data_IF_525559951191
#
_entry.id   IF_525559951191
#
_cell.length_a   1.000
_cell.length_b   1.000
_cell.length_c   1.000
_cell.angle_alpha   90.00
_cell.angle_beta   90.00
_cell.angle_gamma   90.00
#
_symmetry.space_group_name_H-M   'P 1'
#
loop_
_entity.id
_entity.type
_entity.pdbx_description
1 polymer ?
#
# COMPACT_ATOMS: atom_id res chain seq x y z
N UNK A 1 -2.84 -13.87 2.00
CA UNK A 1 -3.36 -13.34 0.46
C UNK A 1 -4.39 -11.95 0.67
N UNK A 2 -4.48 -11.48 -0.01
CA UNK A 2 -6.08 -9.94 0.13
C UNK A 2 -6.80 -10.45 -0.66
N UNK A 3 -8.05 -10.02 -0.32
CA UNK A 3 -9.38 -10.61 -0.98
C UNK A 3 -10.49 -9.49 -1.16
N UNK A 4 -11.05 -9.54 -2.07
CA UNK A 4 -11.50 -8.53 -2.55
C UNK A 4 -13.10 -8.87 -2.93
N UNK A 5 -14.00 -8.10 -2.36
CA UNK A 5 -15.66 -8.29 -3.08
C UNK A 5 -15.34 -8.10 -4.30
N UNK A 6 -16.48 -8.51 -5.09
CA UNK A 6 -16.58 -8.51 -6.42
C UNK A 6 -17.98 -8.38 -6.75
N UNK A 7 -18.91 -6.54 -6.47
CA UNK A 7 -19.77 -6.71 -6.76
C UNK A 7 -20.09 -5.97 -8.07
N UNK A 8 -19.22 -6.34 -9.21
CA UNK A 8 -19.43 -5.46 -10.40
C UNK A 8 -18.44 -4.53 -10.73
N UNK A 9 -18.09 -3.61 -11.37
CA UNK A 9 -17.29 -2.74 -12.00
C UNK A 9 -17.88 -1.38 -11.41
N UNK A 10 -17.24 -0.71 -10.29
CA UNK A 10 -17.76 0.56 -10.06
C UNK A 10 -17.16 1.51 -11.12
N UNK A 11 -16.46 1.53 -11.90
CA UNK A 11 -16.10 1.99 -12.84
C UNK A 11 -15.47 3.12 -12.41
N UNK A 12 -15.29 4.62 -12.65
CA UNK A 12 -14.34 5.69 -12.75
C UNK A 12 -15.08 6.56 -12.43
N UNK A 13 -13.59 7.72 -11.70
CA UNK A 13 -14.67 9.19 -11.16
C UNK A 13 -14.33 9.90 -12.53
N UNK A 14 -15.23 10.65 -12.07
CA UNK A 14 -15.13 12.57 -13.46
C UNK A 14 -13.74 12.46 -13.91
N UNK A 15 -12.47 12.54 -13.07
CA UNK A 15 -11.26 12.96 -13.34
C UNK A 15 -10.74 11.33 -13.59
N UNK A 16 -10.89 10.32 -13.91
CA UNK A 16 -10.40 8.77 -14.72
C UNK A 16 -9.85 8.35 -13.60
N UNK A 17 -9.77 8.28 -12.37
CA UNK A 17 -9.20 7.68 -11.32
C UNK A 17 -10.23 6.18 -10.86
N UNK A 18 -9.38 5.18 -11.15
CA UNK A 18 -10.22 3.83 -10.87
C UNK A 18 -11.05 3.94 -9.37
N UNK A 19 -12.31 3.19 -9.75
CA UNK A 19 -13.16 2.87 -8.05
C UNK A 19 -12.94 1.72 -8.07
N UNK A 20 -12.34 0.76 -8.96
CA UNK A 20 -12.14 -0.82 -8.71
C UNK A 20 -10.77 -1.00 -7.57
N UNK A 21 -11.25 -1.48 -6.33
CA UNK A 21 -9.91 -1.53 -5.80
C UNK A 21 -8.87 -2.55 -5.79
N UNK A 22 -9.81 -3.60 -6.22
CA UNK A 22 -9.20 -4.92 -6.78
C UNK A 22 -8.01 -4.61 -7.88
N UNK A 23 -8.46 -3.73 -8.96
CA UNK A 23 -7.87 -3.58 -10.32
C UNK A 23 -6.66 -2.06 -9.74
N UNK A 24 -6.78 -1.54 -8.73
CA UNK A 24 -6.33 -0.40 -8.74
C UNK A 24 -4.78 -1.41 -7.91
N UNK A 25 -5.05 -2.55 -6.70
CA UNK A 25 -3.99 -2.89 -6.17
C UNK A 25 -3.12 -3.84 -6.73
N UNK A 26 -3.78 -4.58 -7.74
CA UNK A 26 -3.57 -5.43 -9.06
C UNK A 26 -2.78 -4.69 -9.93
N UNK A 27 -2.84 -3.89 -10.29
CA UNK A 27 -2.11 -2.78 -11.33
C UNK A 27 -0.93 -2.45 -10.38
N UNK A 28 -0.76 -2.09 -9.05
CA UNK A 28 0.32 -1.21 -8.67
C UNK A 28 1.08 -2.26 -8.67
N UNK A 29 0.99 -3.69 -7.43
CA UNK A 29 1.15 -4.78 -7.88
C UNK A 29 2.14 -5.42 -8.89
N UNK A 30 1.43 -5.30 -10.33
CA UNK A 30 1.52 -5.74 -11.23
C UNK A 30 3.29 -4.84 -11.65
N UNK A 31 3.10 -3.90 -11.89
CA UNK A 31 4.20 -2.66 -12.06
C UNK A 31 5.42 -2.77 -10.84
N UNK A 32 5.04 -2.55 -10.00
CA UNK A 32 6.18 -2.82 -8.76
C UNK A 32 6.98 -4.03 -9.34
N UNK A 33 6.22 -5.29 -9.45
CA UNK A 33 6.66 -6.50 -9.38
C UNK A 33 7.88 -6.45 -11.02
N UNK A 34 6.95 -5.33 -11.86
CA UNK A 34 7.76 -5.41 -13.38
C UNK A 34 8.95 -4.61 -13.21
N UNK A 35 9.16 -3.95 -12.03
CA UNK A 35 10.19 -2.21 -11.75
C UNK A 35 10.93 -3.10 -10.89
N UNK A 36 10.82 -4.41 -10.41
CA UNK A 36 11.81 -4.77 -9.27
C UNK A 36 11.89 -3.99 -8.01
N UNK A 37 10.61 -3.61 -7.79
CA UNK A 37 10.44 -3.15 -6.38
C UNK A 37 10.23 -4.08 -5.54
N UNK A 38 9.51 -4.97 -5.72
CA UNK A 38 9.28 -6.09 -4.73
C UNK A 38 10.81 -6.85 -4.49
N UNK A 39 11.32 -7.15 -5.32
CA UNK A 39 12.89 -7.82 -5.23
C UNK A 39 13.59 -6.48 -4.28
N UNK A 40 13.55 -5.58 -4.35
CA UNK A 40 14.38 -4.17 -3.43
C UNK A 40 14.05 -4.24 -2.23
N UNK A 41 12.39 -4.85 -1.98
CA UNK A 41 11.85 -5.16 -0.27
C UNK A 41 11.07 -4.25 -0.03
N UNK A 42 11.04 -2.94 -0.99
CA UNK A 42 10.04 -1.80 -0.38
C UNK A 42 8.55 -2.24 -0.40
N UNK A 43 8.58 -3.14 -1.15
CA UNK A 43 6.69 -3.57 -1.28
C UNK A 43 6.71 -4.95 -1.30
N UNK A 44 5.56 -5.94 -0.30
CA UNK A 44 5.52 -7.18 -0.31
C UNK A 44 5.84 -7.77 -1.45
N UNK A 45 6.47 -8.85 -1.85
CA UNK A 45 6.84 -9.71 -3.13
C UNK A 45 5.14 -10.19 -3.49
N UNK A 46 5.07 -10.19 -4.73
CA UNK A 46 3.98 -10.43 -5.38
C UNK A 46 4.39 -11.76 -6.15
N UNK A 47 3.33 -12.76 -5.39
CA UNK A 47 3.11 -14.05 -6.02
C UNK A 47 2.09 -14.62 -7.30
N UNK A 48 1.10 -13.47 -7.30
CA UNK A 48 0.15 -13.85 -8.11
C UNK A 48 -1.48 -12.91 -7.95
N UNK A 49 -2.38 -13.80 -8.45
CA UNK A 49 -3.71 -13.40 -8.37
C UNK A 49 -4.44 -14.67 -8.51
N UNK A 50 -5.70 -14.69 -7.74
CA UNK A 50 -6.74 -15.72 -7.84
C UNK A 50 -8.17 -14.81 -8.41
N UNK A 51 -8.68 -15.43 -9.63
CA UNK A 51 -9.66 -14.70 -10.25
C UNK A 51 -10.96 -16.08 -9.62
N UNK A 52 -12.21 -15.17 -8.93
CA UNK A 52 -13.05 -15.95 -8.39
C UNK A 52 -12.38 -17.07 -7.70
N UNK A 53 -12.24 -17.03 -6.78
CA UNK A 53 -11.62 -17.65 -5.40
C UNK A 53 -12.99 -18.14 -5.14
N UNK A 54 -13.28 -19.39 -4.63
CA UNK A 54 -14.42 -20.41 -3.95
C UNK A 54 -14.31 -20.10 -2.74
N UNK A 55 -15.00 -18.78 -1.71
CA UNK A 55 -14.95 -18.94 -0.56
C UNK A 55 -15.21 -20.18 0.50
N UNK A 56 -15.92 -20.99 0.10
CA UNK A 56 -16.34 -22.18 0.71
C UNK A 56 -15.34 -23.22 1.03
N UNK A 57 -13.92 -23.14 0.52
CA UNK A 57 -12.57 -23.77 0.46
C UNK A 57 -11.97 -23.25 1.62
N UNK A 58 -11.98 -21.79 1.99
CA UNK A 58 -11.66 -21.27 3.27
C UNK A 58 -12.21 -21.34 4.36
N UNK A 59 -13.43 -22.04 4.50
CA UNK A 59 -14.39 -21.92 5.85
C UNK A 59 -13.35 -21.99 7.02
N UNK A 60 -13.52 -21.37 8.32
CA UNK A 60 -14.18 -20.22 8.28
C UNK A 60 -14.17 -18.55 8.18
N UNK A 61 -12.79 -18.64 7.45
CA UNK A 61 -11.91 -17.35 7.38
C UNK A 61 -12.65 -16.11 6.18
N UNK A 62 -13.40 -16.84 5.35
CA UNK A 62 -14.01 -16.37 3.92
C UNK A 62 -15.36 -16.75 3.88
N UNK A 63 -16.16 -17.06 4.70
CA UNK A 63 -17.36 -16.63 5.19
C UNK A 63 -18.25 -15.81 4.88
N UNK A 64 -17.78 -14.86 5.07
CA UNK A 64 -18.65 -13.14 4.68
C UNK A 64 -18.59 -13.20 3.18
N UNK A 65 -17.71 -13.42 2.66
CA UNK A 65 -17.61 -13.56 0.70
C UNK A 65 -18.55 -14.43 -0.17
N UNK A 66 -19.16 -15.19 1.07
CA UNK A 66 -20.27 -16.24 0.12
C UNK A 66 -20.96 -15.87 -0.43
N UNK A 67 -21.83 -14.56 0.16
CA UNK A 67 -22.75 -13.98 -0.43
C UNK A 67 -22.59 -12.95 -1.40
N UNK A 68 -21.56 -12.57 -1.65
CA UNK A 68 -21.14 -11.88 -2.63
C UNK A 68 -21.64 -11.82 -4.21
N UNK A 69 -22.02 -10.86 -4.80
CA UNK A 69 -22.81 -10.51 -6.26
C UNK A 69 -21.74 -11.70 -7.30
N UNK A 70 -21.18 -12.02 -6.84
CA UNK A 70 -19.70 -12.62 -8.05
C UNK A 70 -18.44 -13.34 -7.14
N UNK A 71 -18.16 -14.66 -7.49
CA UNK A 71 -16.67 -14.78 -6.25
C UNK A 71 -16.31 -13.78 -6.59
N UNK A 72 -15.04 -13.90 -5.12
CA UNK A 72 -14.13 -12.37 -4.89
C UNK A 72 -12.94 -12.93 -5.36
N UNK A 73 -12.01 -11.50 -5.29
CA UNK A 73 -10.86 -11.92 -6.04
C UNK A 73 -9.93 -11.94 -4.87
N UNK A 74 -8.78 -12.50 -5.47
CA UNK A 74 -7.75 -12.50 -4.37
C UNK A 74 -6.06 -12.16 -4.96
N UNK A 75 -5.22 -11.09 -4.28
CA UNK A 75 -4.19 -11.00 -4.63
C UNK A 75 -2.68 -11.52 -3.26
N UNK A 76 -2.35 -12.58 -4.28
CA UNK A 76 -0.97 -13.17 -3.26
C UNK A 76 0.21 -12.21 -2.76
N UNK A 77 0.44 -11.86 -1.68
CA UNK A 77 1.40 -11.36 -0.96
C UNK A 77 2.16 -12.31 0.21
N UNK A 78 3.22 -11.84 0.17
CA UNK A 78 4.59 -12.49 0.32
C UNK A 78 4.09 -12.04 2.14
N UNK A 79 4.00 -12.67 3.07
CA UNK A 79 3.56 -12.87 4.44
C UNK A 79 4.74 -12.34 5.50
N UNK A 80 4.48 -10.82 5.82
CA UNK A 80 5.50 -10.42 6.61
C UNK A 80 4.99 -11.04 8.15
N UNK A 81 5.93 -12.21 8.55
CA UNK A 81 5.73 -12.01 10.42
C UNK A 81 6.12 -11.08 11.03
N UNK A 82 5.34 -10.80 12.17
CA UNK A 82 5.58 -10.27 13.21
C UNK A 82 6.11 -8.46 12.86
N UNK A 83 5.69 -8.06 11.46
CA UNK A 83 5.05 -7.14 11.36
C UNK A 83 4.15 -5.85 11.90
N UNK A 84 4.85 -4.77 12.15
CA UNK A 84 4.59 -3.80 12.90
C UNK A 84 4.03 -2.52 12.24
N UNK A 85 3.45 -1.70 12.35
CA UNK A 85 2.90 -0.39 11.29
C UNK A 85 3.52 0.83 12.31
N UNK A 86 4.21 1.61 11.52
CA UNK A 86 4.95 2.54 11.92
C UNK A 86 4.03 3.75 12.69
N UNK A 87 4.76 3.76 14.18
CA UNK A 87 3.79 5.06 14.93
C UNK A 87 5.19 6.07 15.08
N UNK A 88 4.63 6.68 16.33
CA UNK A 88 6.25 7.67 16.90
C UNK A 88 6.64 6.82 17.77
N UNK A 89 6.30 5.59 18.56
CA UNK A 89 6.66 4.76 19.45
C UNK A 89 8.20 4.09 19.02
N UNK A 90 7.79 3.20 17.50
CA UNK A 90 8.73 2.38 17.04
C UNK A 90 9.13 3.30 15.74
N UNK A 91 9.04 4.85 15.97
CA UNK A 91 10.01 5.57 14.92
C UNK A 91 11.49 5.75 15.15
N UNK A 92 12.15 5.70 13.96
CA UNK A 92 13.70 5.98 13.74
C UNK A 92 13.80 6.60 12.42
N UNK A 93 14.74 7.34 13.14
CA UNK A 93 15.11 8.85 11.65
C UNK A 93 15.41 7.61 10.06
N UNK A 94 16.07 6.81 10.62
CA UNK A 94 16.95 5.42 9.59
C UNK A 94 15.36 4.86 9.25
N UNK A 95 14.69 4.29 9.88
CA UNK A 95 13.47 3.63 9.42
C UNK A 95 12.96 4.87 8.53
N UNK A 96 12.79 5.81 9.10
CA UNK A 96 11.64 6.83 8.11
C UNK A 96 12.60 7.16 6.65
N UNK A 97 13.84 7.11 6.45
CA UNK A 97 14.34 7.24 5.50
C UNK A 97 14.48 6.07 4.67
N UNK A 98 14.29 4.69 4.48
CA UNK A 98 13.99 3.71 4.14
C UNK A 98 12.51 4.02 3.24
N UNK A 99 11.37 4.43 4.33
CA UNK A 99 10.39 4.59 3.72
C UNK A 99 10.12 5.66 2.78
N UNK A 100 10.76 6.80 3.10
CA UNK A 100 10.95 8.08 1.81
C UNK A 100 11.29 7.76 0.47
N UNK A 101 12.64 6.71 0.69
CA UNK A 101 13.22 5.81 -0.40
C UNK A 101 11.84 4.80 -0.74
N UNK A 102 11.43 4.41 -0.20
CA UNK A 102 10.71 3.03 -0.86
C UNK A 102 9.05 3.68 -1.40
N UNK A 103 9.04 5.01 -1.21
CA UNK A 103 8.01 6.25 -2.16
C UNK A 103 8.18 6.58 -2.97
N UNK A 104 9.35 6.89 -3.05
CA UNK A 104 9.85 7.19 -4.48
C UNK A 104 10.03 6.17 -5.69
N UNK A 105 10.78 4.83 -5.14
CA UNK A 105 11.03 3.59 -5.64
C UNK A 105 9.90 3.38 -6.61
N UNK A 106 8.36 3.19 -5.53
CA UNK A 106 6.88 3.06 -6.37
C UNK A 106 6.58 4.44 -7.28
N UNK A 107 7.18 5.33 -6.83
CA UNK A 107 6.73 6.48 -8.10
C UNK A 107 7.53 6.07 -9.71
N UNK A 108 8.67 5.62 -9.21
CA UNK A 108 9.87 4.96 -10.33
C UNK A 108 9.28 4.28 -10.97
N UNK A 109 8.24 3.47 -10.35
CA UNK A 109 7.68 2.11 -10.91
C UNK A 109 5.91 2.84 -11.62
N UNK A 110 5.94 3.99 -11.56
CA UNK A 110 4.45 4.80 -12.05
C UNK A 110 3.38 4.24 -11.39
N UNK A 111 3.59 3.90 -10.47
CA UNK A 111 2.73 3.75 -8.94
C UNK A 111 2.46 5.42 -8.21
N UNK A 112 1.51 6.05 -8.11
CA UNK A 112 0.91 6.96 -7.34
C UNK A 112 0.15 6.75 -6.03
N UNK A 113 0.62 6.26 -4.95
CA UNK A 113 0.27 5.62 -3.33
C UNK A 113 -1.42 6.17 -2.86
N UNK A 114 -1.62 7.62 -3.04
CA UNK A 114 -2.73 8.52 -2.38
C UNK A 114 -2.98 7.72 -1.08
N UNK A 115 -2.52 6.75 0.05
CA UNK A 115 -2.73 6.42 0.73
C UNK A 115 -1.72 6.28 2.14
N UNK A 116 -0.74 7.42 2.02
CA UNK A 116 0.71 7.39 2.39
C UNK A 116 0.50 7.28 3.85
N UNK A 117 -0.17 7.04 4.74
CA UNK A 117 -0.34 7.45 6.14
C UNK A 117 0.50 6.51 6.98
N UNK A 118 1.23 6.55 8.08
CA UNK A 118 1.81 5.76 8.89
C UNK A 118 1.38 4.21 9.30
N UNK A 119 0.03 4.31 8.84
CA UNK A 119 -1.01 2.94 9.06
C UNK A 119 -0.04 2.25 8.10
N UNK A 120 0.16 2.29 6.33
CA UNK A 120 0.46 1.61 5.03
C UNK A 120 1.98 1.24 5.01
N UNK A 121 2.66 1.80 6.45
CA UNK A 121 4.28 1.72 6.29
C UNK A 121 4.36 0.31 7.34
N UNK A 122 5.03 -0.71 7.26
CA UNK A 122 5.28 -1.95 7.89
C UNK A 122 6.73 -1.68 8.76
N UNK A 123 7.02 -2.23 9.74
CA UNK A 123 8.23 -2.17 9.76
C UNK A 123 8.56 -3.99 9.92
N UNK A 124 9.81 -4.41 9.30
CA UNK A 124 9.71 -5.81 9.60
C UNK A 124 11.04 -6.57 9.78
N UNK A 125 11.38 -5.34 10.20
CA UNK A 125 13.08 -5.61 10.73
C UNK A 125 12.63 -3.71 11.42
N UNK A 126 14.49 -3.67 12.02
CA UNK A 126 14.66 -2.91 13.16
C UNK A 126 15.60 -1.99 11.81
N UNK A 127 15.84 -2.26 10.77
CA UNK A 127 16.42 -1.23 9.59
C UNK A 127 15.37 -1.58 8.11
N UNK A 128 13.96 -2.02 7.93
CA UNK A 128 13.40 -2.29 6.98
C UNK A 128 11.82 -1.91 7.41
N UNK A 129 11.20 -0.81 6.50
CA UNK A 129 10.06 -0.93 6.30
C UNK A 129 9.78 -0.91 5.06
N UNK A 130 8.18 -1.51 4.99
CA UNK A 130 7.36 -2.23 3.67
C UNK A 130 6.09 -1.01 3.22
N UNK A 131 6.15 -0.79 2.43
CA UNK A 131 4.65 -0.33 2.10
C UNK A 131 3.58 -1.00 1.75
N UNK A 132 2.72 -0.99 1.82
CA UNK A 132 1.80 -1.81 2.17
C UNK A 132 -0.12 -1.13 1.25
N UNK A 133 -0.79 -1.53 0.91
CA UNK A 133 -1.98 -1.00 0.55
C UNK A 133 -2.66 -0.09 -0.51
N UNK A 134 -2.63 -0.56 -1.71
CA UNK A 134 -2.48 0.06 -2.73
C UNK A 134 -3.85 0.08 -3.21
N UNK A 135 -4.79 -0.17 -2.68
CA UNK A 135 -5.85 -0.01 -3.01
C UNK A 135 -7.07 0.92 -3.45
N UNK A 136 -5.92 2.52 -3.48
CA UNK A 136 -6.28 3.65 -3.94
C UNK A 136 -5.80 3.44 -4.59
N UNK A 137 -4.70 3.08 -5.08
CA UNK A 137 -3.40 3.75 -5.90
C UNK A 137 -4.04 3.85 -7.67
N UNK A 138 -2.69 4.45 -7.81
CA UNK A 138 -3.30 5.24 -9.21
C UNK A 138 -2.04 5.39 -10.06
N UNK A 139 -1.80 3.79 -10.97
CA UNK A 139 -0.95 3.54 -11.98
C UNK A 139 -0.77 3.99 -13.59
N UNK A 140 0.30 4.67 -14.02
CA UNK A 140 0.53 5.67 -14.97
C UNK A 140 0.77 4.50 -15.97
N UNK A 141 0.19 5.08 -17.34
CA UNK A 141 1.08 4.55 -18.49
C UNK A 141 2.20 5.28 -18.80
N UNK A 142 2.90 6.30 -18.17
CA UNK A 142 4.31 7.08 -18.57
C UNK A 142 3.93 8.13 -17.34
N UNK A 143 5.17 8.88 -17.31
CA UNK A 143 5.44 9.82 -15.92
C UNK A 143 5.63 11.25 -16.85
N UNK A 144 4.36 11.82 -17.24
CA UNK A 144 4.12 13.25 -17.24
C UNK A 144 4.50 14.09 -16.60
N UNK A 145 4.53 15.58 -16.65
CA UNK A 145 5.35 16.40 -15.68
C UNK A 145 3.95 16.71 -14.68
N UNK A 146 2.60 16.24 -15.17
CA UNK A 146 1.84 16.24 -13.80
C UNK A 146 1.62 15.45 -12.90
N UNK A 147 2.08 14.13 -13.21
CA UNK A 147 2.17 12.80 -12.69
C UNK A 147 3.67 12.61 -12.08
N UNK A 148 4.31 13.55 -12.10
CA UNK A 148 5.97 13.33 -11.73
C UNK A 148 5.64 14.92 -10.57
N UNK A 149 4.82 15.59 -10.75
CA UNK A 149 4.41 16.78 -9.93
C UNK A 149 3.67 16.27 -8.62
N UNK A 150 2.40 14.89 -8.75
CA UNK A 150 1.92 14.73 -7.76
C UNK A 150 3.03 14.02 -7.10
N UNK A 151 3.50 12.68 -7.40
CA UNK A 151 4.95 12.26 -6.83
C UNK A 151 5.15 12.67 -5.93
N UNK A 152 5.93 14.13 -6.59
CA UNK A 152 6.86 15.05 -5.53
C UNK A 152 6.23 15.51 -4.40
N UNK A 153 4.76 15.99 -4.50
CA UNK A 153 4.16 16.00 -3.58
C UNK A 153 3.84 15.11 -2.96
N UNK A 154 3.57 13.93 -3.07
CA UNK A 154 3.29 12.87 -2.11
C UNK A 154 4.36 12.11 -1.50
N UNK A 155 6.06 12.61 -2.11
CA UNK A 155 7.02 12.48 -1.28
C UNK A 155 7.31 13.68 0.01
N UNK A 156 7.09 14.93 -0.37
CA UNK A 156 6.99 15.88 0.77
C UNK A 156 6.08 15.65 1.96
N UNK A 157 4.54 15.82 1.35
CA UNK A 157 4.02 14.99 2.42
C UNK A 157 4.12 13.90 3.35
N UNK A 158 4.93 12.34 2.84
CA UNK A 158 5.71 11.57 3.23
C UNK A 158 6.62 12.09 3.96
N UNK A 159 7.66 12.50 3.59
CA UNK A 159 8.67 13.86 4.83
C UNK A 159 8.22 14.14 5.69
N UNK A 160 6.43 14.89 5.71
CA UNK A 160 5.87 15.55 7.17
C UNK A 160 5.87 14.70 7.81
N UNK A 161 5.21 13.26 7.37
CA UNK A 161 5.17 12.40 8.67
C UNK A 161 5.67 12.10 9.20
N UNK A 162 7.38 12.09 8.95
CA UNK A 162 8.38 11.76 9.75
C UNK A 162 9.52 12.88 10.63
N UNK A 163 8.56 14.41 10.24
CA UNK A 163 8.88 15.44 11.58
C UNK A 163 7.78 15.23 12.50
N UNK A 164 6.30 14.95 12.35
CA UNK A 164 5.21 15.07 13.28
C UNK A 164 5.55 13.65 14.11
N UNK A 165 5.62 12.05 13.44
CA UNK A 165 6.13 11.04 14.26
C UNK A 165 7.44 11.39 15.34
N UNK A 166 8.69 12.00 14.80
CA UNK A 166 9.64 12.53 15.75
C UNK A 166 9.52 13.32 16.62
N UNK A 167 8.41 14.59 16.68
CA UNK A 167 7.87 15.06 17.65
C UNK A 167 7.16 14.82 18.21
N UNK A 168 6.54 13.47 18.52
CA UNK A 168 5.62 12.78 19.25
C UNK A 168 6.26 12.01 19.85
N UNK A 169 7.13 11.72 19.14
CA UNK A 169 8.68 10.63 20.24
C UNK A 169 8.88 11.45 21.17
N UNK A 170 8.91 12.40 20.94
CA UNK A 170 10.05 13.12 21.40
C UNK A 170 9.18 14.14 22.72
N UNK A 171 7.93 13.96 22.85
CA UNK A 171 6.86 14.17 23.73
C UNK A 171 6.28 12.94 24.37
N UNK A 172 7.08 12.09 23.79
CA UNK A 172 6.93 10.72 24.71
C UNK A 172 5.18 10.27 24.34
N UNK A 173 4.47 10.78 23.59
CA UNK A 173 3.15 10.42 23.22
C UNK A 173 3.05 8.88 22.74
N UNK A 174 1.46 8.44 22.94
CA UNK A 174 1.40 7.31 22.72
C UNK A 174 1.11 6.79 21.11
N UNK A 175 0.96 5.88 20.32
CA UNK A 175 0.71 5.86 19.17
C UNK A 175 -0.44 5.97 18.69
N UNK A 176 -0.46 7.05 17.48
CA UNK A 176 -2.04 7.38 16.67
C UNK A 176 -3.00 8.52 17.87
N UNK A 177 -1.99 9.33 18.81
CA UNK A 177 -2.97 10.01 19.36
C UNK A 177 -3.28 11.04 18.53
N UNK A 178 -2.75 11.69 16.94
CA UNK A 178 -3.07 12.63 16.01
C UNK A 178 -3.51 11.78 14.76
N UNK A 179 -4.47 12.63 14.07
CA UNK A 179 -4.35 11.92 12.66
C UNK A 179 -3.12 12.65 11.57
N UNK A 180 -2.13 11.80 11.60
CA UNK A 180 -1.03 12.29 10.37
C UNK A 180 -1.88 12.26 9.21
#
# INVERSE_FOLDING_TARGET
MKVFHDNGDPGYTKKGRDLNRYRCELNAYRNLYKFGVCDRGFVPFFHGCINRLDPSAFDPELRHFINDRYNPRAIILKYLPNAERLNCVNYSGDLFRFAVDGIKEIHGAFVHHHDIYPKNMLLVSDTRVVWIDFDVATTFDSMGPREAAYCEYEVDLVKSFGKLLKEDQKQGLSPNTKYY
#
